data_IF_330194168706
#
_entry.id   IF_330194168706
#
_cell.length_a   1.000
_cell.length_b   1.000
_cell.length_c   1.000
_cell.angle_alpha   90.00
_cell.angle_beta   90.00
_cell.angle_gamma   90.00
#
_symmetry.space_group_name_H-M   'P 1'
#
loop_
_entity.id
_entity.type
_entity.pdbx_description
1 polymer ?
#
# COMPACT_ATOMS: atom_id res chain seq x y z
N UNK A 1 -9.45 -31.92 -6.45
CA UNK A 1 -9.73 -31.78 -5.52
C UNK A 1 -10.43 -30.88 -4.49
N UNK A 2 -11.18 -31.70 -3.85
CA UNK A 2 -12.46 -30.62 -3.38
C UNK A 2 -11.60 -30.50 -1.91
N UNK A 3 -11.05 -29.13 -2.00
CA UNK A 3 -10.84 -28.02 -0.10
C UNK A 3 -11.86 -28.27 0.24
N UNK A 4 -12.17 -28.84 1.33
CA UNK A 4 -13.45 -28.72 2.23
C UNK A 4 -13.40 -27.63 2.45
N UNK A 5 -14.64 -26.92 2.89
CA UNK A 5 -15.65 -25.39 2.61
C UNK A 5 -14.78 -24.63 3.93
N UNK A 6 -14.31 -26.21 5.18
CA UNK A 6 -13.27 -25.29 5.92
C UNK A 6 -11.73 -24.91 6.38
N UNK A 7 -11.24 -25.42 4.92
CA UNK A 7 -9.81 -25.33 4.49
C UNK A 7 -9.87 -23.74 3.66
N UNK A 8 -10.87 -23.38 3.15
CA UNK A 8 -11.34 -21.96 2.39
C UNK A 8 -11.08 -20.99 3.17
N UNK A 9 -12.02 -21.33 4.44
CA UNK A 9 -12.45 -20.52 5.73
C UNK A 9 -10.48 -20.13 5.88
N UNK A 10 -9.83 -21.09 6.54
CA UNK A 10 -8.46 -20.67 6.98
C UNK A 10 -8.22 -19.92 6.09
N UNK A 11 -7.85 -20.50 4.93
CA UNK A 11 -6.65 -19.93 3.91
C UNK A 11 -6.89 -18.14 3.93
N UNK A 12 -8.78 -18.13 3.69
CA UNK A 12 -8.90 -16.63 3.55
C UNK A 12 -8.73 -16.22 4.83
N UNK A 13 -8.85 -16.41 5.89
CA UNK A 13 -7.95 -15.69 6.83
C UNK A 13 -6.64 -15.53 6.94
N UNK A 14 -5.93 -16.54 6.47
CA UNK A 14 -4.37 -15.91 6.47
C UNK A 14 -3.73 -14.72 5.48
N UNK A 15 -4.92 -14.37 4.46
CA UNK A 15 -4.91 -13.12 3.54
C UNK A 15 -4.89 -12.57 4.58
N UNK A 16 -5.59 -11.42 5.48
CA UNK A 16 -6.11 -10.93 6.19
C UNK A 16 -4.89 -10.85 7.26
N UNK A 17 -4.23 -11.93 8.12
CA UNK A 17 -3.10 -11.67 9.03
C UNK A 17 -1.84 -11.75 8.24
N UNK A 18 -1.66 -11.56 6.75
CA UNK A 18 -0.64 -10.84 6.12
C UNK A 18 -0.55 -9.57 5.47
N UNK A 19 -1.97 -8.69 5.98
CA UNK A 19 -1.98 -7.83 5.86
C UNK A 19 -1.88 -6.87 7.25
N UNK A 20 -2.16 -7.77 8.16
CA UNK A 20 -1.67 -7.19 9.61
C UNK A 20 -0.02 -6.97 10.35
N UNK A 21 0.80 -8.20 9.49
CA UNK A 21 1.39 -8.32 9.72
C UNK A 21 2.53 -7.07 8.93
N UNK A 22 2.23 -7.21 7.24
CA UNK A 22 3.27 -6.26 6.18
C UNK A 22 2.77 -5.03 6.61
N UNK A 23 1.36 -4.35 7.16
CA UNK A 23 0.79 -3.44 7.05
C UNK A 23 1.85 -3.01 8.93
N UNK A 24 1.99 -3.76 9.92
CA UNK A 24 2.79 -3.23 11.03
C UNK A 24 4.20 -3.26 11.02
N UNK A 25 4.82 -4.18 9.79
CA UNK A 25 5.95 -3.97 9.49
C UNK A 25 6.77 -2.45 8.24
N UNK A 26 5.26 -2.27 7.40
CA UNK A 26 5.82 -1.03 7.02
C UNK A 26 5.63 -0.10 7.61
N UNK A 27 5.00 0.29 9.08
CA UNK A 27 4.34 1.32 9.89
C UNK A 27 5.93 1.26 10.73
N UNK A 28 6.41 0.40 10.64
CA UNK A 28 7.79 0.27 11.53
C UNK A 28 8.84 1.26 10.67
N UNK A 29 9.08 0.29 9.65
CA UNK A 29 9.48 0.88 8.29
C UNK A 29 9.55 2.52 8.97
N UNK A 30 8.62 3.06 7.94
CA UNK A 30 8.82 4.44 8.05
C UNK A 30 8.09 5.38 9.27
N UNK A 31 7.74 4.97 10.49
CA UNK A 31 8.23 5.44 11.65
C UNK A 31 9.62 5.55 11.95
N UNK A 32 10.57 4.23 11.24
CA UNK A 32 11.80 4.89 11.31
C UNK A 32 12.43 6.06 10.80
N UNK A 33 12.09 6.34 9.71
CA UNK A 33 12.54 7.43 8.54
C UNK A 33 12.78 8.97 9.34
N UNK A 34 13.46 9.64 9.46
CA UNK A 34 12.94 11.01 10.07
C UNK A 34 12.59 12.34 8.87
N UNK A 35 11.95 13.18 9.54
CA UNK A 35 11.56 14.05 8.54
C UNK A 35 11.82 14.57 7.45
N UNK A 36 13.63 14.89 7.58
CA UNK A 36 14.22 15.43 6.58
C UNK A 36 14.58 14.71 5.63
N UNK A 37 14.36 12.71 5.50
CA UNK A 37 14.54 12.30 4.71
C UNK A 37 13.48 11.74 3.87
N UNK A 38 12.02 12.28 4.72
CA UNK A 38 11.14 11.35 3.69
C UNK A 38 10.80 11.98 2.04
N UNK A 39 11.22 13.37 1.97
CA UNK A 39 10.86 14.16 0.77
C UNK A 39 12.41 13.99 -0.13
N UNK A 40 13.29 13.25 0.13
CA UNK A 40 14.48 13.20 -0.58
C UNK A 40 14.64 12.22 -1.89
N UNK A 41 14.68 12.41 -2.84
CA UNK A 41 14.54 11.17 -4.08
C UNK A 41 16.15 11.20 -4.12
N UNK A 42 16.68 9.96 -3.74
CA UNK A 42 17.90 9.51 -3.68
C UNK A 42 18.41 8.72 -5.46
N UNK A 43 19.76 9.00 -5.92
CA UNK A 43 20.14 8.77 -7.40
C UNK A 43 19.37 7.50 -7.35
N UNK A 44 18.81 7.03 -9.02
CA UNK A 44 18.73 6.25 -9.30
C UNK A 44 16.64 5.44 -8.64
N UNK A 45 16.47 6.72 -8.11
CA UNK A 45 14.90 6.55 -8.22
C UNK A 45 14.31 7.34 -8.49
N UNK A 46 12.77 7.57 -8.77
CA UNK A 46 12.06 7.90 -9.38
C UNK A 46 11.42 9.18 -8.59
N UNK A 47 10.78 8.11 -7.17
CA UNK A 47 10.13 9.32 -6.33
C UNK A 47 10.87 9.19 -4.71
N UNK A 48 9.91 9.59 -3.85
CA UNK A 48 10.30 9.73 -2.63
C UNK A 48 10.21 8.85 -1.27
N UNK A 49 10.50 8.83 -0.32
CA UNK A 49 9.08 7.90 0.88
C UNK A 49 8.00 8.28 0.93
N UNK A 50 7.73 9.80 0.64
CA UNK A 50 6.29 10.02 1.32
C UNK A 50 5.46 9.64 0.04
N UNK A 51 6.17 9.78 -1.02
CA UNK A 51 5.28 9.29 -2.40
C UNK A 51 5.00 7.90 -2.06
N UNK A 52 5.83 7.01 -2.01
CA UNK A 52 5.97 5.60 -1.69
C UNK A 52 4.65 5.37 -0.84
N UNK A 53 4.88 5.95 0.30
CA UNK A 53 3.63 5.81 1.40
C UNK A 53 2.95 6.18 1.05
N UNK A 54 2.22 7.33 0.18
CA UNK A 54 1.00 7.53 -0.25
C UNK A 54 0.42 6.87 -1.31
N UNK A 55 1.25 6.26 -2.29
CA UNK A 55 1.02 5.17 -3.17
C UNK A 55 0.77 3.97 -2.66
N UNK A 56 1.14 3.46 -1.59
CA UNK A 56 0.98 2.36 -1.13
C UNK A 56 -0.69 2.56 -0.69
N UNK A 57 -0.92 3.81 0.48
CA UNK A 57 -2.26 3.86 0.80
C UNK A 57 -3.23 3.81 -0.14
N UNK A 58 -3.09 4.74 -1.45
CA UNK A 58 -3.86 4.83 -2.07
C UNK A 58 -4.13 3.76 -3.12
N UNK A 59 -3.03 3.03 -4.03
CA UNK A 59 -3.40 1.59 -4.32
C UNK A 59 -4.20 0.97 -3.69
N UNK A 60 -3.77 0.44 -2.35
CA UNK A 60 -4.38 -0.67 -1.45
C UNK A 60 -5.99 -0.10 -1.41
N UNK A 61 -6.25 1.38 -1.43
CA UNK A 61 -7.65 1.64 -1.51
C UNK A 61 -8.43 1.15 -2.63
N UNK A 62 -7.91 1.51 -3.81
CA UNK A 62 -8.41 1.17 -4.84
C UNK A 62 -8.41 0.17 -5.31
N UNK A 63 -7.61 -1.11 -4.74
CA UNK A 63 -7.76 -2.31 -4.99
C UNK A 63 -8.69 -2.98 -3.81
N UNK A 64 -8.41 -3.14 -2.72
CA UNK A 64 -9.68 -3.00 -1.72
C UNK A 64 -10.86 -2.73 -1.28
N UNK A 65 -11.30 -1.95 -1.77
CA UNK A 65 -12.51 -0.56 -1.29
C UNK A 65 -13.00 -0.16 -2.80
N UNK A 66 -12.18 -0.10 -3.75
CA UNK A 66 -12.90 0.56 -5.39
C UNK A 66 -12.97 -0.26 -6.17
N UNK A 67 -11.82 -1.54 -6.49
CA UNK A 67 -12.29 -1.69 -7.75
C UNK A 67 -13.05 -2.42 -8.21
N UNK A 68 -14.06 -2.41 -9.17
CA UNK A 68 -13.15 -1.33 -10.54
C UNK A 68 -14.06 0.09 -10.51
N UNK A 69 -14.62 0.33 -9.27
CA UNK A 69 -15.18 1.93 -9.36
C UNK A 69 -14.08 2.69 -8.51
N UNK A 70 -14.21 3.94 -8.50
CA UNK A 70 -13.43 5.25 -7.97
C UNK A 70 -14.05 4.69 -6.52
N UNK A 71 -13.12 5.06 -5.00
CA UNK A 71 -13.27 5.17 -3.53
C UNK A 71 -13.46 6.56 -2.99
N UNK A 72 -14.45 6.53 -2.35
CA UNK A 72 -14.85 8.00 -1.41
C UNK A 72 -13.86 8.27 -0.18
N UNK A 73 -13.39 6.92 0.18
CA UNK A 73 -12.96 7.05 1.69
C UNK A 73 -11.72 8.28 1.60
N UNK A 74 -10.93 8.14 0.66
CA UNK A 74 -9.60 8.73 0.53
C UNK A 74 -9.73 10.08 -0.21
N UNK A 75 -8.68 11.51 0.00
CA UNK A 75 -9.46 12.64 -0.75
C UNK A 75 -9.61 12.21 -2.23
N UNK A 76 -10.20 13.02 -3.26
CA UNK A 76 -10.17 12.74 -4.40
C UNK A 76 -9.14 12.81 -5.56
N UNK A 77 -8.00 14.62 -4.70
CA UNK A 77 -6.61 14.38 -5.28
C UNK A 77 -5.70 13.04 -5.08
N UNK A 78 -5.71 12.10 -3.96
CA UNK A 78 -4.46 11.15 -4.12
C UNK A 78 -4.18 10.16 -4.71
N UNK A 79 -5.22 9.61 -6.17
CA UNK A 79 -4.73 9.27 -7.50
C UNK A 79 -4.13 10.43 -8.37
N UNK A 80 -4.50 11.24 -8.19
CA UNK A 80 -3.19 12.55 -9.21
C UNK A 80 -2.13 13.02 -8.21
N UNK A 81 -1.99 12.65 -6.75
CA UNK A 81 -0.76 12.64 -6.23
C UNK A 81 0.22 11.83 -5.90
N UNK A 82 -0.17 10.48 -5.91
CA UNK A 82 -0.22 8.96 -5.53
C UNK A 82 0.00 7.76 -6.58
N UNK A 83 -0.67 8.03 -7.72
CA UNK A 83 -1.12 7.21 -8.59
C UNK A 83 -0.03 6.40 -9.25
N UNK A 84 -0.37 5.54 -9.76
CA UNK A 84 0.55 5.46 -10.40
C UNK A 84 1.24 6.31 -12.20
N UNK A 85 2.16 6.27 -11.87
CA UNK A 85 3.07 7.35 -12.93
C UNK A 85 2.97 8.57 -12.64
N UNK A 86 2.57 8.91 -10.96
CA UNK A 86 2.80 10.26 -10.76
C UNK A 86 4.46 10.73 -10.23
N UNK A 87 4.89 11.43 -10.31
CA UNK A 87 5.73 11.99 -9.22
C UNK A 87 5.88 13.35 -8.13
N UNK A 88 6.52 13.14 -7.08
CA UNK A 88 6.69 14.44 -6.40
C UNK A 88 6.66 15.87 -6.98
N UNK A 89 7.48 15.37 -7.85
CA UNK A 89 7.73 16.73 -8.74
C UNK A 89 6.80 17.73 -9.27
N UNK A 90 5.83 16.84 -9.52
CA UNK A 90 4.53 17.13 -9.96
C UNK A 90 3.09 17.66 -9.36
N UNK A 91 3.72 17.59 -7.61
CA UNK A 91 2.58 17.74 -6.97
C UNK A 91 2.53 19.31 -6.69
N UNK A 92 0.76 19.67 -6.56
CA UNK A 92 0.24 20.71 -6.90
C UNK A 92 -1.19 20.43 -5.60
N UNK A 93 -0.75 22.02 -4.70
CA UNK A 93 -2.04 22.22 -3.66
C UNK A 93 -1.95 21.34 -1.93
N UNK A 94 -2.50 20.96 -1.57
CA UNK A 94 -2.38 20.13 -0.07
C UNK A 94 -1.97 18.61 -0.81
N UNK A 95 -0.64 18.66 -0.22
CA UNK A 95 0.02 17.10 0.00
C UNK A 95 -0.43 16.74 1.22
N UNK A 96 -1.14 15.37 1.66
CA UNK A 96 -0.89 15.19 3.07
C UNK A 96 0.66 14.61 3.47
N UNK A 97 0.60 15.29 5.02
CA UNK A 97 1.79 15.15 5.74
C UNK A 97 1.95 13.55 5.89
N UNK A 98 3.31 12.90 5.86
CA UNK A 98 3.49 12.18 6.75
C UNK A 98 3.00 11.29 7.86
N UNK A 99 2.54 12.11 8.74
CA UNK A 99 1.41 11.88 9.93
C UNK A 99 0.33 11.77 9.19
N UNK A 100 -0.20 12.06 8.27
CA UNK A 100 -1.58 12.02 7.92
C UNK A 100 -1.86 10.46 7.63
N UNK A 101 -0.76 10.67 6.32
CA UNK A 101 -0.56 8.95 5.47
C UNK A 101 -0.77 7.94 6.50
N UNK A 102 0.27 7.96 8.08
CA UNK A 102 0.38 6.92 9.12
C UNK A 102 -1.03 6.80 9.87
N UNK A 103 -1.78 7.50 9.52
CA UNK A 103 -2.79 7.65 10.72
C UNK A 103 -3.98 6.96 9.16
N UNK A 104 -4.36 7.21 8.24
CA UNK A 104 -5.21 6.81 7.14
C UNK A 104 -4.35 5.03 7.01
N UNK A 105 -3.50 5.07 7.25
CA UNK A 105 -2.53 3.36 6.78
C UNK A 105 -3.02 2.79 7.85
N UNK A 106 -3.19 3.04 9.16
CA UNK A 106 -3.62 2.02 10.20
C UNK A 106 -5.04 2.05 9.96
N UNK A 107 -5.95 2.90 9.71
CA UNK A 107 -7.20 3.24 9.52
C UNK A 107 -7.83 2.29 8.36
N UNK A 108 -7.03 1.88 7.18
CA UNK A 108 -7.38 1.43 6.72
C UNK A 108 -6.94 -0.01 6.68
N UNK A 109 -5.94 -0.60 7.13
CA UNK A 109 -5.79 -1.76 8.27
C UNK A 109 -7.27 -2.38 8.78
N UNK A 110 -7.18 -1.50 9.90
CA UNK A 110 -8.96 -1.54 10.50
C UNK A 110 -10.17 -1.68 9.57
N UNK A 111 -10.08 -1.20 8.88
CA UNK A 111 -11.15 -1.84 8.04
C UNK A 111 -10.95 -2.82 6.89
N UNK A 112 -9.61 -3.23 6.23
CA UNK A 112 -9.63 -4.37 5.30
C UNK A 112 -9.75 -5.40 6.70
N UNK A 113 -9.55 -5.70 7.94
CA UNK A 113 -9.69 -6.77 8.63
C UNK A 113 -11.23 -6.71 9.01
N UNK A 114 -11.99 -5.98 8.78
CA UNK A 114 -13.64 -6.25 8.86
C UNK A 114 -13.87 -6.32 7.48
N UNK A 115 -13.42 -6.93 6.37
CA UNK A 115 -14.02 -7.97 5.33
C UNK A 115 -14.70 -8.94 5.34
N UNK A 116 -15.79 -9.40 5.20
CA UNK A 116 -15.96 -10.58 5.36
C UNK A 116 -14.84 -11.77 4.64
N UNK A 117 -14.36 -12.66 5.25
CA UNK A 117 -13.63 -13.81 4.44
C UNK A 117 -13.69 -14.41 3.76
N UNK A 118 -15.25 -14.80 3.21
CA UNK A 118 -15.97 -15.14 1.79
C UNK A 118 -15.75 -14.36 0.90
N UNK A 119 -15.57 -13.27 0.94
CA UNK A 119 -15.60 -12.24 -0.02
C UNK A 119 -14.38 -11.97 -0.54
N UNK A 120 -13.78 -12.83 -0.64
CA UNK A 120 -12.02 -13.13 -0.91
C UNK A 120 -12.12 -14.24 -2.49
N UNK A 121 -13.71 -15.01 -2.22
CA UNK A 121 -13.75 -15.75 -2.86
C UNK A 121 -14.71 -15.39 -4.35
N UNK A 122 -15.27 -14.09 -3.85
CA UNK A 122 -15.73 -13.57 -5.09
C UNK A 122 -14.97 -13.07 -6.19
N UNK A 123 -15.74 -13.20 -7.63
CA UNK A 123 -15.18 -13.03 -8.99
C UNK A 123 -15.39 -11.45 -8.64
N UNK A 124 -14.50 -10.69 -9.01
CA UNK A 124 -14.22 -9.53 -9.62
C UNK A 124 -14.82 -9.46 -10.94
N UNK A 125 -16.02 -8.13 -11.05
CA UNK A 125 -16.07 -7.42 -12.09
C UNK A 125 -15.84 -7.71 -13.11
N UNK A 126 -14.55 -7.35 -13.13
CA UNK A 126 -14.13 -7.25 -14.27
C UNK A 126 -12.13 -7.79 -13.71
N UNK A 127 -11.64 -9.00 -14.99
CA UNK A 127 -10.22 -9.20 -14.36
C UNK A 127 -9.32 -8.13 -14.56
N UNK A 128 -8.67 -8.26 -13.65
CA UNK A 128 -7.33 -6.94 -13.38
C UNK A 128 -6.01 -8.04 -13.19
N UNK A 129 -4.99 -7.04 -13.67
CA UNK A 129 -3.98 -7.72 -14.01
C UNK A 129 -3.35 -9.04 -13.76
N UNK A 130 -4.42 -10.05 -14.32
CA UNK A 130 -4.70 -11.45 -14.37
C UNK A 130 -5.63 -12.10 -13.39
N UNK A 131 -5.76 -10.90 -12.10
CA UNK A 131 -6.99 -11.93 -10.76
C UNK A 131 -7.94 -11.74 -11.60
N UNK A 132 -8.66 -12.55 -11.69
CA UNK A 132 -10.42 -13.03 -11.27
C UNK A 132 -11.14 -13.16 -9.98
N UNK A 133 -10.18 -13.26 -9.14
CA UNK A 133 -11.02 -13.14 -7.67
C UNK A 133 -10.66 -12.24 -7.25
N UNK A 134 -11.57 -11.60 -5.81
CA UNK A 134 -11.00 -10.52 -5.01
C UNK A 134 -10.07 -11.12 -4.22
N UNK A 135 -10.25 -12.52 -3.77
CA UNK A 135 -8.33 -12.90 -2.82
C UNK A 135 -7.40 -12.74 -3.81
N UNK A 136 -7.74 -13.42 -5.04
CA UNK A 136 -6.13 -13.05 -5.87
C UNK A 136 -5.77 -11.51 -6.15
N UNK A 137 -6.97 -10.24 -6.19
CA UNK A 137 -6.65 -9.55 -5.97
C UNK A 137 -5.70 -8.79 -5.05
N UNK A 138 -6.17 -9.20 -3.57
CA UNK A 138 -5.82 -9.30 -2.67
C UNK A 138 -4.34 -9.28 -2.37
N UNK A 139 -4.05 -10.84 -2.84
CA UNK A 139 -2.85 -11.64 -2.82
C UNK A 139 -1.72 -9.80 -3.38
N UNK A 140 -2.08 -9.74 -5.07
CA UNK A 140 -1.37 -8.61 -5.52
C UNK A 140 -0.87 -7.90 -4.69
N UNK A 141 -1.91 -7.09 -4.25
CA UNK A 141 -1.91 -5.70 -3.18
C UNK A 141 -0.62 -6.25 -2.06
N UNK A 142 -1.11 -6.82 -1.86
CA UNK A 142 0.28 -7.66 -0.44
C UNK A 142 1.59 -7.71 -1.07
N UNK A 143 1.75 -8.49 -2.37
CA UNK A 143 3.01 -8.38 -3.09
C UNK A 143 3.28 -6.70 -3.32
N UNK A 144 2.40 -6.23 -3.79
CA UNK A 144 2.63 -4.64 -4.47
C UNK A 144 3.23 -3.61 -3.08
N UNK A 145 2.64 -3.98 -1.63
CA UNK A 145 2.64 -3.31 -0.92
C UNK A 145 4.58 -3.64 -0.22
N UNK A 146 4.52 -5.17 -0.50
CA UNK A 146 5.97 -5.33 0.19
C UNK A 146 7.03 -5.08 -0.64
N UNK A 147 6.32 -4.95 -2.17
CA UNK A 147 7.63 -4.42 -2.99
C UNK A 147 8.34 -2.50 -2.89
N UNK A 148 6.99 -2.06 -2.37
CA UNK A 148 7.31 -0.43 -1.85
C UNK A 148 8.01 -0.59 -0.67
N UNK A 149 7.54 -1.25 0.25
CA UNK A 149 8.40 -1.45 1.71
C UNK A 149 9.75 -1.72 1.14
N UNK A 150 10.00 -2.96 0.47
CA UNK A 150 11.56 -2.84 -0.05
C UNK A 150 12.23 -2.02 -0.61
N UNK A 151 11.62 -1.07 -1.53
CA UNK A 151 12.50 0.16 -2.26
C UNK A 151 12.47 0.87 -0.91
N UNK A 152 11.87 1.32 -0.06
CA UNK A 152 11.64 2.48 1.34
C UNK A 152 12.92 1.94 2.19
N UNK A 153 13.11 1.15 2.33
CA UNK A 153 14.30 0.52 2.97
C UNK A 153 15.42 0.64 1.81
N UNK A 154 15.73 0.56 1.13
CA UNK A 154 16.57 0.61 0.01
C UNK A 154 17.33 2.19 -0.05
N UNK A 155 16.04 2.98 -0.08
CA UNK A 155 16.26 4.36 0.12
C UNK A 155 16.69 5.39 1.25
N UNK A 156 16.12 4.60 2.24
CA UNK A 156 16.51 5.09 3.73
C UNK A 156 18.30 4.60 3.85
N UNK A 157 18.52 3.65 3.45
CA UNK A 157 19.58 2.98 3.46
C UNK A 157 20.95 4.21 2.78
N UNK A 158 20.49 4.33 1.40
CA UNK A 158 21.16 5.04 0.34
C UNK A 158 21.07 6.63 1.12
N UNK A 159 20.07 7.10 1.76
CA UNK A 159 20.16 8.43 1.91
C UNK A 159 20.79 8.55 3.57
N UNK A 160 20.96 7.93 4.38
CA UNK A 160 21.74 7.45 5.34
C UNK A 160 23.23 7.67 5.32
N UNK A 161 23.71 6.77 4.25
CA UNK A 161 25.17 6.75 3.80
C UNK A 161 26.11 7.96 2.95
N UNK A 162 24.95 8.50 2.26
CA UNK A 162 25.29 9.98 1.76
C UNK A 162 25.44 10.83 3.13
N UNK A 163 24.78 10.86 3.92
CA UNK A 163 24.83 11.86 4.66
C UNK A 163 25.97 11.81 6.16
N UNK A 164 26.46 10.43 5.47
CA UNK A 164 27.99 9.85 6.64
C UNK A 164 29.31 10.66 5.70
N UNK A 165 28.86 10.50 4.76
CA UNK A 165 30.24 10.72 3.84
C UNK A 165 30.77 12.13 3.30
N UNK A 166 29.82 12.96 4.38
CA UNK A 166 30.20 14.60 4.65
C UNK A 166 30.51 14.77 5.80
#
# INVERSE_FOLDING_TARGET
MIVSVKGEKEMNKLVFKQFEIGREYFLKIIEAVSKDQTDVQPDGFNNTIHWHTGHVLTITEQTMFGFPHATTHLPANYMELFGNGTKPADWTGNVPTMGELKIQLKDQLARIQQIPAEQLNNNLEKPFLGCKTFGELAGVTLMHEATHMGQIQAMKRIIEHVGVKN
#
